data_IF_532469504890
#
_entry.id   IF_532469504890
#
_cell.length_a   1.000
_cell.length_b   1.000
_cell.length_c   1.000
_cell.angle_alpha   90.00
_cell.angle_beta   90.00
_cell.angle_gamma   90.00
#
_symmetry.space_group_name_H-M   'P 1'
#
loop_
_entity.id
_entity.type
_entity.pdbx_description
1 polymer ?
#
# COMPACT_ATOMS: atom_id res chain seq x y z
N UNK A 1 62.50 -11.67 21.70
CA UNK A 1 62.59 -13.18 22.72
C UNK A 1 61.49 -13.23 23.14
N UNK A 2 60.58 -14.19 23.49
CA UNK A 2 60.16 -15.02 24.15
C UNK A 2 58.90 -14.68 25.00
N UNK A 3 57.76 -15.56 24.63
CA UNK A 3 57.05 -16.52 24.46
C UNK A 3 56.77 -17.23 25.90
N UNK A 4 55.63 -18.00 25.45
CA UNK A 4 54.97 -18.74 26.47
C UNK A 4 53.43 -17.79 27.01
N UNK A 5 52.07 -17.96 26.29
CA UNK A 5 51.29 -19.62 26.32
C UNK A 5 51.48 -20.82 27.45
N UNK A 6 50.20 -20.88 27.80
CA UNK A 6 49.52 -21.90 27.88
C UNK A 6 47.85 -21.85 28.13
N UNK A 7 47.20 -23.69 27.14
CA UNK A 7 45.90 -23.50 27.05
C UNK A 7 44.98 -24.48 28.46
N UNK A 8 43.96 -24.48 27.76
CA UNK A 8 43.03 -25.79 28.13
C UNK A 8 41.86 -25.88 28.91
N UNK A 9 40.67 -25.76 28.09
CA UNK A 9 40.07 -26.50 27.42
C UNK A 9 39.24 -27.54 28.77
N UNK A 10 37.63 -27.14 28.36
CA UNK A 10 36.80 -28.57 28.37
C UNK A 10 35.73 -28.36 27.68
N UNK A 11 35.34 -29.55 26.62
CA UNK A 11 34.13 -29.49 26.35
C UNK A 11 33.30 -30.58 27.29
N UNK A 12 32.03 -30.39 27.09
CA UNK A 12 30.74 -31.29 27.55
C UNK A 12 29.73 -31.44 26.24
N UNK A 13 29.26 -32.33 25.86
CA UNK A 13 28.14 -32.98 25.65
C UNK A 13 27.41 -33.63 26.13
N UNK A 14 26.23 -33.77 26.23
CA UNK A 14 25.06 -34.93 26.55
C UNK A 14 24.10 -35.17 25.89
N UNK A 15 23.31 -36.10 24.71
CA UNK A 15 22.70 -36.42 24.05
C UNK A 15 21.74 -36.78 25.52
N UNK A 16 20.62 -36.52 24.93
CA UNK A 16 19.26 -37.58 25.45
C UNK A 16 17.98 -37.77 24.30
N UNK A 17 18.22 -39.12 24.24
CA UNK A 17 16.71 -39.59 23.80
C UNK A 17 15.51 -40.07 23.95
N UNK A 18 14.34 -39.17 23.85
CA UNK A 18 13.48 -39.88 24.36
C UNK A 18 12.31 -40.02 23.28
N UNK A 19 10.99 -40.88 23.00
CA UNK A 19 10.63 -41.38 22.24
C UNK A 19 9.39 -41.13 22.73
N UNK A 20 8.51 -41.25 21.21
CA UNK A 20 6.89 -41.66 21.64
C UNK A 20 5.52 -40.38 21.34
N UNK A 21 4.64 -39.82 20.98
CA UNK A 21 4.20 -40.87 20.43
C UNK A 21 2.67 -40.63 19.42
N UNK A 22 2.29 -41.55 18.26
CA UNK A 22 1.38 -40.67 17.29
C UNK A 22 0.38 -40.93 18.30
N UNK A 23 -1.15 -40.21 17.77
CA UNK A 23 -2.18 -40.05 18.14
C UNK A 23 -3.18 -40.50 17.03
N UNK A 24 -3.88 -41.41 17.01
CA UNK A 24 -4.81 -41.79 16.11
C UNK A 24 -5.97 -41.19 16.31
N UNK A 25 -6.52 -40.56 15.13
CA UNK A 25 -8.12 -40.01 15.12
C UNK A 25 -9.14 -41.12 14.88
N UNK A 26 -9.99 -41.34 15.72
CA UNK A 26 -11.09 -42.45 15.17
C UNK A 26 -12.32 -41.80 14.51
N UNK A 27 -12.66 -42.19 13.87
CA UNK A 27 -14.06 -42.20 12.73
C UNK A 27 -14.95 -42.94 13.77
N UNK A 28 -15.88 -42.41 13.95
CA UNK A 28 -17.27 -43.04 14.05
C UNK A 28 -18.24 -42.37 13.00
N UNK A 29 -18.97 -43.25 12.58
CA UNK A 29 -20.51 -43.61 11.51
C UNK A 29 -21.67 -43.89 12.56
N UNK A 30 -22.52 -43.08 12.05
CA UNK A 30 -24.08 -43.31 11.94
C UNK A 30 -24.38 -43.82 12.97
N UNK A 31 -26.13 -43.33 13.25
CA UNK A 31 -26.94 -43.79 13.83
C UNK A 31 -28.13 -42.72 14.06
N UNK A 32 -29.24 -42.75 13.76
CA UNK A 32 -29.70 -41.54 13.00
C UNK A 32 -30.79 -41.14 14.23
N UNK A 33 -31.62 -40.51 13.79
CA UNK A 33 -33.35 -40.29 14.68
C UNK A 33 -33.59 -38.79 14.10
N UNK A 34 -34.89 -38.34 13.91
CA UNK A 34 -35.45 -37.76 13.15
C UNK A 34 -36.47 -36.94 14.57
N UNK A 35 -36.24 -35.47 14.85
CA UNK A 35 -37.80 -34.30 14.61
C UNK A 35 -37.19 -33.10 14.61
N UNK A 36 -38.55 -32.55 13.45
CA UNK A 36 -39.22 -31.36 13.63
C UNK A 36 -38.93 -29.49 14.41
N UNK A 37 -38.93 -29.58 13.51
CA UNK A 37 -39.88 -28.01 13.63
C UNK A 37 -38.49 -26.47 14.28
N UNK A 38 -38.56 -25.83 13.00
CA UNK A 38 -38.25 -24.31 13.16
C UNK A 38 -37.42 -23.63 14.34
N UNK A 39 -36.28 -23.48 13.77
CA UNK A 39 -35.48 -22.11 14.08
C UNK A 39 -34.36 -21.94 13.19
N UNK A 40 -35.08 -20.91 12.17
CA UNK A 40 -33.91 -20.02 11.01
C UNK A 40 -33.11 -19.11 12.02
N UNK A 41 -32.21 -19.91 12.01
CA UNK A 41 -30.61 -18.75 12.85
C UNK A 41 -29.57 -18.06 11.49
N UNK A 42 -30.06 -17.18 10.89
CA UNK A 42 -29.37 -16.56 10.32
C UNK A 42 -28.05 -16.99 10.75
N UNK A 43 -27.36 -17.73 9.72
CA UNK A 43 -26.11 -18.32 9.79
C UNK A 43 -24.89 -16.80 9.26
N UNK A 44 -24.29 -15.98 10.74
CA UNK A 44 -23.62 -15.34 10.63
C UNK A 44 -22.10 -15.92 10.19
N UNK A 45 -22.43 -16.48 8.65
CA UNK A 45 -20.66 -16.93 7.79
C UNK A 45 -19.93 -15.49 7.57
N UNK A 46 -20.17 -14.25 8.56
CA UNK A 46 -18.82 -13.21 7.96
C UNK A 46 -17.90 -14.26 8.66
N UNK A 47 -16.84 -14.94 7.55
CA UNK A 47 -15.82 -15.26 8.02
C UNK A 47 -14.90 -14.51 8.39
N UNK A 48 -14.55 -14.72 9.43
CA UNK A 48 -13.47 -13.73 10.15
C UNK A 48 -11.95 -14.08 9.27
N UNK A 49 -12.28 -13.22 8.09
CA UNK A 49 -10.59 -12.74 7.19
C UNK A 49 -10.06 -11.69 8.36
N UNK A 50 -9.46 -11.93 9.26
CA UNK A 50 -8.59 -10.70 9.74
C UNK A 50 -7.73 -10.24 8.60
N UNK A 51 -8.28 -8.79 8.88
CA UNK A 51 -7.79 -7.76 8.32
C UNK A 51 -5.88 -7.79 8.47
N UNK A 52 -6.08 -7.79 7.09
CA UNK A 52 -3.88 -7.84 7.69
C UNK A 52 -3.95 -6.70 8.43
N UNK A 53 -4.49 -5.12 8.17
CA UNK A 53 -3.68 -3.78 8.96
C UNK A 53 -4.63 -3.85 10.16
N UNK A 54 -5.49 -5.09 10.67
CA UNK A 54 -6.03 -5.05 12.06
C UNK A 54 -5.03 -5.31 13.08
N UNK A 55 -3.86 -4.49 12.88
CA UNK A 55 -2.50 -4.82 13.70
C UNK A 55 -2.26 -3.72 14.40
N UNK A 56 -1.89 -3.44 15.58
CA UNK A 56 -1.17 -2.57 16.27
C UNK A 56 0.08 -2.31 15.38
N UNK A 57 0.47 -0.81 15.74
CA UNK A 57 1.25 -0.13 15.18
C UNK A 57 2.83 -0.41 16.08
N UNK A 58 3.61 -0.92 14.92
CA UNK A 58 5.14 -1.11 15.87
C UNK A 58 6.09 0.50 16.14
N UNK A 59 4.97 1.71 15.42
CA UNK A 59 5.82 2.94 15.49
C UNK A 59 5.78 3.52 16.96
N UNK A 60 6.63 3.99 17.79
CA UNK A 60 6.43 4.61 18.82
C UNK A 60 6.71 5.99 18.61
N UNK A 61 7.01 6.60 20.18
CA UNK A 61 7.03 8.23 20.16
C UNK A 61 8.24 8.33 19.79
N UNK A 62 9.72 7.41 20.38
CA UNK A 62 11.07 7.89 20.35
C UNK A 62 10.81 7.06 18.83
N UNK A 63 10.24 6.39 17.81
CA UNK A 63 10.49 6.18 16.54
C UNK A 63 10.03 7.37 15.62
N UNK A 64 9.51 8.07 15.84
CA UNK A 64 8.60 9.37 15.30
C UNK A 64 9.76 10.29 15.44
N UNK A 65 10.63 10.56 16.10
CA UNK A 65 11.35 11.45 15.63
C UNK A 65 12.69 11.09 14.40
N UNK A 66 13.01 9.42 14.64
CA UNK A 66 13.76 9.21 13.43
C UNK A 66 12.67 9.29 12.35
N UNK A 67 11.90 9.19 12.37
CA UNK A 67 11.04 9.15 10.86
C UNK A 67 10.66 10.93 10.69
N UNK A 68 10.48 11.36 11.54
CA UNK A 68 10.46 12.53 11.04
C UNK A 68 11.96 13.55 10.40
N UNK A 69 12.92 13.03 10.99
CA UNK A 69 14.49 13.65 10.63
C UNK A 69 14.83 12.51 9.16
N UNK A 70 14.06 10.89 9.17
CA UNK A 70 14.63 10.81 7.74
C UNK A 70 14.31 11.07 6.80
N UNK A 71 12.68 11.32 6.57
CA UNK A 71 11.79 11.88 5.76
C UNK A 71 11.27 13.23 5.65
N UNK A 72 12.14 14.12 6.57
CA UNK A 72 12.08 15.31 6.03
C UNK A 72 10.62 15.94 6.42
N UNK A 73 9.96 15.54 7.63
CA UNK A 73 8.67 16.13 8.01
C UNK A 73 8.85 16.96 8.42
N UNK A 74 8.08 18.42 7.93
CA UNK A 74 7.98 19.94 8.51
C UNK A 74 7.26 20.02 10.29
N UNK A 75 8.39 21.06 10.54
CA UNK A 75 7.96 20.77 12.65
C UNK A 75 6.72 21.26 12.68
N UNK A 76 5.89 22.38 11.40
CA UNK A 76 4.67 22.25 11.92
C UNK A 76 3.86 21.19 11.38
N UNK A 77 3.94 20.12 10.73
CA UNK A 77 3.19 18.95 10.55
C UNK A 77 2.97 17.98 12.00
N UNK A 78 1.92 18.21 12.67
CA UNK A 78 1.40 18.02 13.94
C UNK A 78 1.36 16.37 13.54
N UNK A 79 2.62 15.17 14.20
CA UNK A 79 2.43 13.81 13.82
C UNK A 79 2.07 13.23 15.55
N UNK A 80 1.39 12.14 15.57
CA UNK A 80 1.60 11.43 16.97
C UNK A 80 1.50 10.01 16.89
N UNK A 81 2.41 9.46 17.69
CA UNK A 81 2.42 7.72 17.56
C UNK A 81 1.07 7.17 18.36
N UNK A 82 0.76 5.87 17.38
CA UNK A 82 -0.30 5.78 17.43
C UNK A 82 -0.25 4.59 19.07
N UNK A 83 -1.82 4.63 19.95
CA UNK A 83 -1.54 3.25 21.05
C UNK A 83 -1.81 1.73 20.54
N UNK A 84 -1.68 1.25 21.97
CA UNK A 84 -1.73 -0.57 21.36
C UNK A 84 -2.95 -0.72 20.83
N UNK A 85 -4.08 0.01 21.19
CA UNK A 85 -5.80 0.04 20.41
C UNK A 85 -6.05 0.40 19.53
N UNK A 86 -5.01 1.60 18.83
CA UNK A 86 -5.47 2.26 17.84
C UNK A 86 -5.26 1.17 16.45
N UNK A 87 -5.93 1.61 15.18
CA UNK A 87 -5.48 1.20 13.61
C UNK A 87 -5.40 2.28 12.82
N UNK A 88 -5.26 1.85 11.66
CA UNK A 88 -4.48 2.26 10.19
C UNK A 88 -6.20 3.08 10.26
N UNK A 89 -7.08 2.09 9.78
CA UNK A 89 -8.02 2.00 9.41
C UNK A 89 -9.24 2.86 10.00
N UNK A 90 -8.95 3.20 11.12
CA UNK A 90 -9.66 3.86 12.25
C UNK A 90 -9.12 4.87 13.36
N UNK A 91 -8.53 5.98 12.55
CA UNK A 91 -7.29 6.81 12.99
C UNK A 91 -8.06 8.12 14.26
N UNK A 92 -7.66 8.45 15.32
CA UNK A 92 -7.98 9.61 16.00
C UNK A 92 -9.16 10.43 15.31
N UNK A 93 -9.96 11.10 16.04
CA UNK A 93 -10.49 11.97 15.16
C UNK A 93 -9.60 13.24 14.94
N UNK A 94 -10.15 13.90 13.64
CA UNK A 94 -9.13 14.75 12.82
C UNK A 94 -7.61 14.55 12.57
N UNK A 95 -7.04 13.50 12.67
CA UNK A 95 -6.00 12.60 11.98
C UNK A 95 -6.59 12.11 11.20
N UNK A 96 -5.16 11.50 9.98
CA UNK A 96 -5.35 10.38 9.48
C UNK A 96 -4.67 9.83 9.41
N UNK A 97 -4.35 8.34 9.09
CA UNK A 97 -3.46 7.09 9.25
C UNK A 97 -2.21 7.28 8.10
N UNK A 98 -1.04 7.17 8.57
CA UNK A 98 0.12 6.99 7.12
C UNK A 98 1.03 5.98 7.64
N UNK A 99 1.30 5.52 6.92
CA UNK A 99 2.08 3.97 6.59
C UNK A 99 3.55 5.21 6.37
N UNK A 100 4.79 4.21 7.79
CA UNK A 100 6.14 4.63 7.14
C UNK A 100 6.12 4.25 5.69
N UNK A 101 6.15 3.14 4.95
CA UNK A 101 6.11 2.93 3.25
C UNK A 101 5.61 3.81 2.76
N UNK A 102 4.39 4.88 3.02
CA UNK A 102 4.01 5.30 2.10
C UNK A 102 5.15 6.86 2.50
N UNK A 103 6.14 6.86 3.04
CA UNK A 103 6.90 8.05 2.74
C UNK A 103 7.99 7.68 1.82
N UNK A 104 8.27 6.07 2.31
CA UNK A 104 9.63 5.61 1.94
C UNK A 104 9.23 5.78 -0.10
N UNK A 105 8.24 5.64 -0.81
CA UNK A 105 7.53 5.46 -1.81
C UNK A 105 7.34 7.27 -2.38
N UNK A 106 8.07 7.96 -1.70
CA UNK A 106 7.86 9.39 -1.73
C UNK A 106 6.41 10.33 -1.93
N UNK A 107 5.60 9.84 -0.71
CA UNK A 107 4.55 10.61 0.17
C UNK A 107 5.32 11.63 0.97
N UNK A 108 5.18 13.12 0.86
CA UNK A 108 5.61 13.90 1.79
C UNK A 108 5.27 14.80 2.12
N UNK A 109 5.07 16.02 3.25
CA UNK A 109 4.42 16.58 3.52
C UNK A 109 4.85 18.14 3.85
N UNK A 110 3.28 18.88 3.38
CA UNK A 110 2.29 18.67 3.18
C UNK A 110 2.48 18.30 1.90
N UNK A 111 1.16 17.35 1.26
CA UNK A 111 1.05 16.40 0.16
C UNK A 111 1.24 17.82 -0.95
N UNK A 112 1.31 17.20 -2.38
CA UNK A 112 1.24 17.35 -3.15
C UNK A 112 -0.54 17.56 -3.60
N UNK A 113 -0.84 19.27 -3.92
CA UNK A 113 -1.86 19.88 -4.18
C UNK A 113 -2.52 18.47 -5.22
N UNK A 114 -2.04 17.83 -6.55
CA UNK A 114 -2.40 17.26 -7.25
C UNK A 114 -2.78 15.97 -6.58
N UNK A 115 -1.85 15.43 -5.77
CA UNK A 115 -2.26 14.44 -4.61
C UNK A 115 -3.54 14.07 -3.75
N UNK A 116 -3.70 15.28 -2.86
CA UNK A 116 -4.74 15.75 -2.32
C UNK A 116 -6.08 15.46 -3.22
N UNK A 117 -6.01 16.48 -4.45
CA UNK A 117 -7.21 16.32 -5.42
C UNK A 117 -7.38 14.57 -5.46
N UNK A 118 -6.25 13.94 -5.96
CA UNK A 118 -6.33 12.30 -6.08
C UNK A 118 -7.10 11.43 -5.37
N UNK A 119 -7.09 11.79 -4.21
CA UNK A 119 -7.56 11.23 -2.61
C UNK A 119 -8.88 11.63 -2.43
N UNK A 120 -8.67 13.01 -2.67
CA UNK A 120 -10.78 13.83 -2.50
C UNK A 120 -11.46 13.15 -3.52
N UNK A 121 -10.75 13.38 -5.04
CA UNK A 121 -11.70 12.37 -6.21
C UNK A 121 -11.88 10.67 -5.51
N UNK A 122 -11.12 10.51 -5.21
CA UNK A 122 -10.95 8.64 -4.95
C UNK A 122 -12.14 8.52 -3.71
N UNK A 123 -12.44 9.72 -3.18
CA UNK A 123 -13.16 9.22 -1.67
C UNK A 123 -13.02 8.75 -0.75
N UNK A 124 -11.65 7.94 -0.89
CA UNK A 124 -11.35 6.61 0.64
C UNK A 124 -10.37 7.48 1.02
N UNK A 125 -9.03 6.29 2.30
CA UNK A 125 -8.75 7.44 3.20
C UNK A 125 -7.26 7.17 2.36
N UNK A 126 -6.21 8.03 2.89
CA UNK A 126 -4.77 7.86 2.83
C UNK A 126 -4.59 6.10 2.86
N UNK A 127 -4.42 5.74 4.62
CA UNK A 127 -3.76 4.68 4.35
C UNK A 127 -4.79 3.41 3.67
N UNK A 128 -5.94 3.52 2.88
CA UNK A 128 -6.05 2.36 1.96
C UNK A 128 -5.37 2.24 0.72
N UNK A 129 -4.62 3.34 0.42
CA UNK A 129 -4.29 2.91 -0.85
C UNK A 129 -2.73 2.22 -0.43
N UNK A 130 -2.38 1.16 -1.83
CA UNK A 130 -1.48 0.65 -1.74
C UNK A 130 0.11 1.09 -1.66
N UNK A 131 1.30 0.64 -0.86
CA UNK A 131 2.36 1.47 -0.93
C UNK A 131 2.53 2.16 -3.14
N UNK A 132 2.25 0.58 -3.64
CA UNK A 132 2.36 1.02 -5.35
C UNK A 132 1.22 2.29 -6.05
N UNK A 133 0.49 2.20 -5.66
CA UNK A 133 -0.37 2.66 -5.89
C UNK A 133 -0.11 4.41 -5.59
N UNK A 134 0.65 4.72 -4.42
CA UNK A 134 1.29 5.72 -3.85
C UNK A 134 2.12 5.93 -4.76
N UNK A 135 2.52 5.07 -5.06
CA UNK A 135 4.67 4.86 -5.75
C UNK A 135 4.37 5.96 -7.36
N UNK A 136 2.81 5.22 -7.91
CA UNK A 136 2.55 5.61 -9.22
C UNK A 136 2.07 6.74 -9.51
N UNK A 137 0.76 7.10 -8.68
CA UNK A 137 0.26 8.64 -8.56
C UNK A 137 1.95 9.61 -8.21
N UNK A 138 2.85 9.58 -7.80
CA UNK A 138 3.92 10.40 -6.84
C UNK A 138 4.53 10.65 -8.31
N UNK A 139 4.79 8.99 -8.91
CA UNK A 139 5.97 9.42 -10.14
C UNK A 139 5.06 10.02 -11.30
N UNK A 140 3.85 9.92 -11.34
CA UNK A 140 3.20 10.76 -12.06
C UNK A 140 3.05 12.08 -11.89
N UNK A 141 3.23 12.43 -11.24
CA UNK A 141 2.61 13.73 -10.39
C UNK A 141 4.98 14.60 -11.00
N UNK A 142 6.05 13.76 -10.29
CA UNK A 142 6.34 13.96 -10.87
C UNK A 142 7.00 14.45 -12.14
N UNK A 143 6.64 13.41 -13.15
CA UNK A 143 6.99 13.40 -14.80
C UNK A 143 5.72 14.73 -15.17
N UNK A 144 4.64 14.92 -14.72
CA UNK A 144 3.96 16.11 -15.34
C UNK A 144 4.68 16.96 -15.04
N UNK A 145 5.37 17.27 -13.65
CA UNK A 145 5.91 18.73 -13.28
C UNK A 145 6.93 18.96 -14.46
N UNK A 146 8.04 17.78 -14.11
CA UNK A 146 8.96 17.79 -15.33
C UNK A 146 8.91 18.33 -16.80
N UNK A 147 8.06 18.38 -17.11
CA UNK A 147 7.20 18.81 -18.73
C UNK A 147 6.39 19.80 -18.09
N UNK A 148 6.64 20.99 -17.22
CA UNK A 148 5.54 22.28 -17.25
C UNK A 148 4.09 21.62 -16.90
N UNK A 149 3.58 20.26 -16.53
CA UNK A 149 2.35 20.19 -16.56
C UNK A 149 2.12 19.71 -15.67
N UNK A 150 0.61 19.91 -14.89
CA UNK A 150 -0.10 19.19 -13.91
C UNK A 150 -0.71 17.90 -13.82
N UNK A 151 -0.97 17.03 -13.20
CA UNK A 151 -1.83 15.92 -13.15
C UNK A 151 -2.97 15.42 -12.47
N UNK A 152 -4.04 16.39 -13.26
CA UNK A 152 -5.38 16.06 -12.99
C UNK A 152 -5.90 14.92 -13.02
N UNK A 153 -7.13 14.57 -12.14
CA UNK A 153 -7.78 13.34 -12.15
C UNK A 153 -8.39 12.69 -13.33
N UNK A 154 -8.61 13.70 -14.40
CA UNK A 154 -9.03 13.47 -15.57
C UNK A 154 -7.91 12.56 -16.02
N UNK A 155 -6.73 13.40 -16.23
CA UNK A 155 -5.62 12.38 -16.88
C UNK A 155 -5.30 11.27 -16.20
N UNK A 156 -5.59 11.22 -14.63
CA UNK A 156 -4.63 10.68 -14.05
C UNK A 156 -5.76 9.19 -14.36
N UNK A 157 -7.09 9.15 -14.42
CA UNK A 157 -8.28 8.04 -14.80
C UNK A 157 -7.97 7.47 -16.69
N UNK A 158 -7.49 8.21 -17.37
CA UNK A 158 -6.89 8.09 -18.96
C UNK A 158 -5.95 7.05 -18.44
N UNK A 159 -5.32 7.13 -17.53
CA UNK A 159 -3.81 6.75 -17.84
C UNK A 159 -3.62 5.14 -16.46
N UNK A 160 -4.67 5.14 -15.68
CA UNK A 160 -4.42 4.59 -14.59
C UNK A 160 -6.00 4.27 -14.09
N UNK A 161 -6.13 2.43 -13.87
CA UNK A 161 -7.12 1.92 -13.47
C UNK A 161 -6.95 1.62 -12.15
N UNK A 162 -8.42 2.38 -11.21
CA UNK A 162 -8.53 1.98 -9.89
C UNK A 162 -8.90 0.50 -9.40
N UNK A 163 -8.40 0.14 -8.55
CA UNK A 163 -9.30 -1.28 -8.28
C UNK A 163 -9.00 -1.56 -6.65
N UNK A 164 -10.79 -1.47 -5.81
CA UNK A 164 -10.19 -1.78 -4.55
C UNK A 164 -10.62 -3.70 -4.66
N UNK A 165 -9.61 -4.11 -3.63
CA UNK A 165 -9.74 -5.34 -3.13
C UNK A 165 -10.91 -5.62 -1.99
N UNK A 166 -11.19 -6.90 -1.61
CA UNK A 166 -12.02 -7.52 -0.89
C UNK A 166 -11.30 -6.87 0.50
N UNK A 167 -11.16 -6.32 1.36
CA UNK A 167 -10.53 -5.54 2.43
C UNK A 167 -10.65 -3.75 1.86
N UNK A 168 -10.95 -3.46 1.34
CA UNK A 168 -11.10 -2.66 0.61
C UNK A 168 -9.82 -1.68 -0.05
N UNK A 169 -8.68 -2.13 0.01
CA UNK A 169 -7.59 -1.72 -0.20
C UNK A 169 -7.49 -1.35 -1.84
N UNK A 170 -6.92 0.07 -1.99
CA UNK A 170 -6.86 0.46 -3.25
C UNK A 170 -5.67 0.69 -4.21
N UNK A 171 -5.99 -0.21 -4.87
CA UNK A 171 -4.85 -1.02 -5.91
C UNK A 171 -4.85 0.48 -7.35
N UNK A 172 -3.51 0.82 -7.72
CA UNK A 172 -3.47 1.43 -8.77
C UNK A 172 -2.84 0.44 -9.97
N UNK A 173 -3.16 0.52 -11.37
CA UNK A 173 -2.73 -0.22 -12.66
C UNK A 173 -2.80 0.72 -13.50
N UNK A 174 -1.45 1.00 -13.85
CA UNK A 174 -0.74 1.98 -15.25
C UNK A 174 -0.93 0.82 -16.09
N UNK A 175 -1.30 2.07 -17.14
CA UNK A 175 -1.42 0.98 -18.64
C UNK A 175 0.05 0.23 -19.07
N UNK A 176 0.30 -0.82 -19.25
CA UNK A 176 1.89 -1.20 -19.30
C UNK A 176 2.14 -0.97 -20.71
N UNK A 177 1.38 -0.92 -21.56
CA UNK A 177 2.00 -0.26 -22.80
C UNK A 177 2.72 0.78 -22.98
N UNK A 178 2.77 1.95 -21.99
CA UNK A 178 3.54 3.06 -22.09
C UNK A 178 3.82 3.57 -20.72
N UNK A 179 3.23 2.73 -19.55
CA UNK A 179 3.75 3.00 -18.11
C UNK A 179 4.17 1.45 -17.13
N UNK A 180 5.59 1.31 -17.13
CA UNK A 180 5.84 0.00 -16.33
C UNK A 180 6.32 0.73 -15.02
N UNK A 181 5.72 0.60 -13.83
CA UNK A 181 6.31 0.93 -12.70
C UNK A 181 7.22 -0.36 -12.01
N UNK A 182 7.97 -0.79 -12.01
CA UNK A 182 8.84 -1.77 -10.93
C UNK A 182 9.18 -0.92 -10.23
N UNK A 183 7.99 -1.14 -9.23
CA UNK A 183 8.03 -0.84 -7.41
C UNK A 183 8.93 -2.17 -7.02
N UNK A 184 10.13 -1.94 -6.18
CA UNK A 184 10.23 -3.47 -4.83
C UNK A 184 9.09 -3.84 -4.56
N UNK A 185 8.83 -4.72 -4.06
CA UNK A 185 8.05 -5.70 -3.04
C UNK A 185 8.10 -4.58 -1.61
N UNK A 186 6.82 -4.40 -1.01
CA UNK A 186 7.18 -3.77 0.33
C UNK A 186 7.50 -5.01 1.14
N UNK A 187 8.85 -4.66 2.43
CA UNK A 187 8.63 -5.84 3.40
C UNK A 187 7.44 -6.46 3.62
N UNK A 188 7.74 -7.58 3.95
CA UNK A 188 6.70 -8.49 4.51
C UNK A 188 6.17 -7.21 5.68
N UNK A 189 5.22 -7.23 6.31
CA UNK A 189 4.44 -6.99 7.61
C UNK A 189 4.46 -4.97 7.35
N UNK A 190 4.97 -4.34 6.42
CA UNK A 190 4.68 -2.97 6.01
C UNK A 190 3.53 -2.13 6.87
N UNK A 191 2.13 -2.66 6.62
CA UNK A 191 1.17 -2.48 7.29
C UNK A 191 0.71 -2.06 8.46
N UNK A 192 1.98 -2.87 9.33
CA UNK A 192 2.13 -2.67 11.01
C UNK A 192 3.00 -1.36 11.12
N UNK A 193 3.84 -0.77 10.43
CA UNK A 193 4.38 0.55 10.60
C UNK A 193 3.30 1.73 9.99
N UNK A 194 3.10 2.48 10.93
CA UNK A 194 1.71 3.40 10.78
C UNK A 194 2.04 4.30 11.82
N UNK A 195 1.49 5.72 11.47
CA UNK A 195 1.71 6.61 12.70
C UNK A 195 0.24 7.96 12.15
N UNK A 196 -0.23 8.55 13.25
CA UNK A 196 -1.04 9.65 12.55
C UNK A 196 -0.86 11.05 12.73
N UNK A 197 -1.02 11.44 11.73
CA UNK A 197 -0.59 12.98 11.13
C UNK A 197 -1.93 14.14 11.14
N UNK A 198 -1.98 15.49 11.92
CA UNK A 198 -3.50 15.89 11.67
C UNK A 198 -3.64 16.13 10.07
N UNK A 199 -5.28 16.19 10.03
CA UNK A 199 -5.86 16.36 8.97
C UNK A 199 -6.00 17.53 8.50
N UNK A 200 -4.93 18.49 8.42
CA UNK A 200 -5.23 20.17 8.25
C UNK A 200 -5.70 19.94 6.48
N UNK A 201 -5.67 19.01 5.51
CA UNK A 201 -6.01 19.21 3.98
C UNK A 201 -7.66 18.38 3.92
N UNK A 202 -8.32 18.11 4.53
CA UNK A 202 -9.66 17.54 4.59
C UNK A 202 -9.64 16.23 3.93
N UNK A 203 -8.44 15.42 4.36
CA UNK A 203 -8.89 14.22 3.44
C UNK A 203 -9.64 13.20 4.55
N UNK A 204 -10.62 11.90 3.34
CA UNK A 204 -11.30 11.21 4.33
C UNK A 204 -10.64 10.51 5.76
N UNK A 205 -11.21 10.42 6.52
CA UNK A 205 -10.98 9.99 8.07
C UNK A 205 -10.71 8.43 8.24
N UNK A 206 -11.93 8.33 7.74
CA UNK A 206 -11.75 6.45 7.83
C UNK A 206 -12.11 6.29 6.48
N UNK A 207 -12.03 4.75 6.29
CA UNK A 207 -12.33 3.99 5.02
C UNK A 207 -13.68 3.97 4.79
N UNK A 208 -13.63 3.89 3.20
CA UNK A 208 -15.12 3.94 2.60
C UNK A 208 -14.63 3.15 1.49
N UNK A 209 -16.07 3.48 0.35
CA UNK A 209 -15.83 2.66 -1.07
C UNK A 209 -15.19 3.29 -1.84
N UNK A 210 -14.39 3.17 -2.57
CA UNK A 210 -13.78 3.51 -3.97
C UNK A 210 -15.02 4.39 -4.76
N UNK A 211 -15.16 6.36 -4.87
CA UNK A 211 -15.91 6.82 -5.66
C UNK A 211 -15.20 6.50 -7.11
N UNK A 212 -16.14 6.35 -8.04
CA UNK A 212 -16.08 6.31 -9.68
C UNK A 212 -15.54 7.73 -9.58
N UNK A 213 -13.86 7.59 -10.14
CA UNK A 213 -13.25 8.58 -10.78
C UNK A 213 -14.14 9.13 -11.62
N UNK A 214 -14.32 10.33 -12.62
CA UNK A 214 -14.67 10.59 -13.58
C UNK A 214 -14.47 10.08 -14.86
N UNK A 215 -15.46 9.27 -15.49
CA UNK A 215 -15.11 8.28 -16.79
C UNK A 215 -14.72 9.24 -17.92
N UNK A 216 -13.86 9.06 -18.42
CA UNK A 216 -13.13 9.56 -19.32
C UNK A 216 -14.64 9.62 -20.66
N UNK A 217 -15.33 11.38 -20.89
CA UNK A 217 -16.01 11.53 -22.04
C UNK A 217 -15.16 10.46 -23.27
N UNK A 218 -15.88 9.91 -23.80
CA UNK A 218 -15.89 9.22 -25.20
C UNK A 218 -15.32 10.39 -26.35
N UNK A 219 -14.54 11.01 -25.85
CA UNK A 219 -14.12 11.19 -27.18
C UNK A 219 -13.43 10.88 -28.32
N UNK A 220 -14.89 10.28 -29.27
CA UNK A 220 -15.21 9.79 -30.15
C UNK A 220 -14.31 11.20 -31.06
N UNK A 221 -13.21 11.00 -30.97
CA UNK A 221 -12.78 12.12 -32.44
C UNK A 221 -12.95 11.20 -33.54
N UNK A 222 -13.90 11.67 -33.89
CA UNK A 222 -14.18 11.58 -35.32
C UNK A 222 -13.03 12.39 -36.18
N UNK A 223 -11.85 11.82 -36.42
CA UNK A 223 -10.77 11.44 -37.66
C UNK A 223 -11.98 11.27 -38.98
N UNK A 224 -12.34 12.68 -39.24
CA UNK A 224 -12.42 12.88 -40.67
C UNK A 224 -11.71 12.31 -42.16
N UNK A 225 -12.01 11.12 -42.16
CA UNK A 225 -10.94 11.27 -43.54
C UNK A 225 -11.15 11.99 -44.22
N UNK A 226 -10.13 13.20 -44.54
CA UNK A 226 -9.60 14.06 -44.92
C UNK A 226 -8.27 13.27 -45.89
N UNK A 227 -8.65 12.68 -47.29
CA UNK A 227 -7.06 12.22 -47.91
C UNK A 227 -6.84 13.37 -49.00
N UNK A 228 -5.93 14.12 -48.70
CA UNK A 228 -5.25 13.90 -50.17
C UNK A 228 -3.65 14.45 -49.71
N UNK A 229 -2.58 13.77 -50.11
CA UNK A 229 -1.23 14.51 -51.13
C UNK A 229 -0.23 14.18 -50.14
N UNK A 230 0.96 13.18 -50.07
CA UNK A 230 2.21 14.04 -50.18
C UNK A 230 3.00 13.76 -49.27
N UNK A 231 4.15 12.57 -48.64
CA UNK A 231 4.77 12.19 -47.97
C UNK A 231 6.35 13.57 -48.40
N UNK A 232 7.77 12.73 -47.62
CA UNK A 232 7.98 11.87 -47.11
C UNK A 232 9.07 12.30 -45.95
N UNK A 233 8.95 10.93 -44.93
CA UNK A 233 10.07 10.68 -43.76
C UNK A 233 11.11 12.00 -42.56
N UNK A 234 10.83 11.38 -41.82
CA UNK A 234 11.85 11.08 -40.72
C UNK A 234 11.11 10.65 -39.29
N UNK A 235 11.61 9.37 -39.31
CA UNK A 235 11.78 8.59 -38.21
C UNK A 235 10.86 8.20 -36.63
N UNK A 236 10.04 7.63 -36.74
CA UNK A 236 9.39 7.16 -35.33
C UNK A 236 10.24 5.92 -34.70
N UNK A 237 10.96 7.15 -33.75
CA UNK A 237 11.63 6.72 -32.48
C UNK A 237 9.99 6.09 -31.11
N UNK A 238 10.12 4.71 -31.49
CA UNK A 238 9.55 4.39 -30.49
C UNK A 238 10.17 4.06 -29.02
N UNK A 239 9.87 5.04 -28.06
CA UNK A 239 10.48 5.34 -27.05
C UNK A 239 9.81 4.26 -26.06
N UNK A 240 10.27 3.43 -26.26
CA UNK A 240 9.97 2.14 -24.89
C UNK A 240 11.05 2.71 -23.45
N UNK A 241 10.27 3.61 -22.71
CA UNK A 241 10.62 3.89 -21.26
C UNK A 241 10.97 2.84 -20.57
N UNK A 242 12.06 2.31 -20.36
CA UNK A 242 12.63 1.41 -19.31
C UNK A 242 13.17 1.60 -18.20
N UNK A 243 12.86 3.13 -17.63
CA UNK A 243 13.39 3.95 -16.77
C UNK A 243 13.68 2.75 -15.12
N UNK A 244 14.64 2.85 -14.89
CA UNK A 244 14.96 1.81 -13.44
C UNK A 244 15.00 2.81 -12.35
N UNK A 245 13.74 3.02 -11.64
CA UNK A 245 14.20 3.41 -10.10
C UNK A 245 15.23 2.96 -9.37
N UNK A 246 16.85 2.94 -9.71
CA UNK A 246 17.56 2.38 -8.84
C UNK A 246 17.57 3.51 -7.53
N UNK A 247 16.60 3.33 -6.20
CA UNK A 247 16.87 3.44 -4.86
C UNK A 247 17.69 3.10 -4.47
N UNK A 248 19.07 3.21 -4.49
CA UNK A 248 20.06 2.58 -3.72
C UNK A 248 19.40 4.08 -2.36
N UNK A 249 18.89 3.03 -0.97
CA UNK A 249 19.11 3.79 0.34
C UNK A 249 19.25 2.48 1.31
N UNK A 250 20.79 2.65 2.02
CA UNK A 250 21.59 2.63 2.71
C UNK A 250 20.86 2.72 4.24
#
# INVERSE_FOLDING_TARGET
>A
MADNSKDINQRRTLDTTSKRSSSKNPKNTAGGGLTDASKIIPSSHDGDRSRSDDVASIITSNSLAAIRKKFHVPNDVLIIAPKRTDRAHTPPQGFVAVYEMALRVGLRFPPAPELLDIFKACGVALPQFLCRAITIIVGLIVFFRERGATLTVEYLSKMCKFTSDSYGRISCRANKKWLDFVTRDPSKNWYNSFFFVKNEWGLPEKWDKLKELPNSLHVGVDLRKDTDTIAPRGETVSGQWKGRFDHAYD
#
